data_IF_118059775150
#
_entry.id   IF_118059775150
#
_cell.length_a   1.000
_cell.length_b   1.000
_cell.length_c   1.000
_cell.angle_alpha   90.00
_cell.angle_beta   90.00
_cell.angle_gamma   90.00
#
_symmetry.space_group_name_H-M   'P 1'
#
loop_
_entity.id
_entity.type
_entity.pdbx_description
1 polymer ?
#
# COMPACT_ATOMS: atom_id res chain seq x y z
N UNK A 1 -2.16 10.77 13.58
CA UNK A 1 -1.95 12.19 13.31
C UNK A 1 -2.37 12.35 11.69
N UNK A 2 -3.11 13.27 11.01
CA UNK A 2 -3.76 13.35 10.25
C UNK A 2 -3.07 14.72 8.97
N UNK A 3 -2.34 14.71 8.73
CA UNK A 3 -1.47 15.68 7.66
C UNK A 3 -1.85 15.54 6.18
N UNK A 4 -2.73 16.36 5.08
CA UNK A 4 -2.60 17.02 3.93
C UNK A 4 -3.37 17.78 3.59
N UNK A 5 -3.03 18.84 2.69
CA UNK A 5 -3.74 19.82 2.31
C UNK A 5 -4.80 19.15 0.82
N UNK A 6 -4.94 18.01 0.81
CA UNK A 6 -5.57 17.42 -0.59
C UNK A 6 -6.76 17.26 0.10
N UNK A 7 -7.38 17.30 0.91
CA UNK A 7 -8.54 16.13 1.42
C UNK A 7 -8.80 14.69 0.92
N UNK A 8 -7.52 14.28 0.60
CA UNK A 8 -7.45 13.07 1.01
C UNK A 8 -7.59 11.98 2.26
N UNK A 9 -8.03 11.02 2.23
CA UNK A 9 -8.51 9.91 3.35
C UNK A 9 -8.48 8.61 2.41
N UNK A 10 -7.32 7.65 3.33
CA UNK A 10 -6.93 6.67 2.59
C UNK A 10 -7.51 5.54 4.13
N UNK A 11 -8.29 4.92 3.90
CA UNK A 11 -8.80 4.25 5.34
C UNK A 11 -8.21 2.77 5.28
N UNK A 12 -7.66 1.97 5.77
CA UNK A 12 -7.66 0.33 5.94
C UNK A 12 -8.95 -0.39 6.09
N UNK A 13 -9.43 -1.03 5.59
CA UNK A 13 -10.77 -1.56 5.90
C UNK A 13 -10.26 -3.15 6.66
N UNK A 14 -9.21 -3.84 6.00
CA UNK A 14 -9.33 -5.60 6.13
C UNK A 14 -7.91 -6.04 5.15
N UNK A 15 -7.95 -7.06 5.96
CA UNK A 15 -7.03 -7.88 4.67
C UNK A 15 -8.41 -8.96 3.62
N UNK A 16 -7.28 -8.92 2.76
CA UNK A 16 -8.11 -9.58 1.62
C UNK A 16 -7.73 -10.75 1.16
N UNK A 17 -8.41 -11.57 1.36
CA UNK A 17 -8.84 -12.69 0.74
C UNK A 17 -8.41 -12.97 -0.62
N UNK A 18 -6.88 -13.50 -1.10
CA UNK A 18 -6.60 -13.64 -2.49
C UNK A 18 -6.31 -14.91 -3.06
N UNK A 19 -7.27 -15.15 -4.17
CA UNK A 19 -7.21 -16.21 -5.30
C UNK A 19 -5.79 -16.03 -6.02
N UNK A 20 -4.34 -16.54 -5.24
CA UNK A 20 -3.57 -16.01 -5.99
C UNK A 20 -2.10 -16.40 -5.35
N UNK A 21 -2.19 -15.97 -3.28
CA UNK A 21 -1.12 -16.87 -2.95
C UNK A 21 -0.17 -15.30 -2.52
N UNK A 22 -1.32 -14.69 -3.06
CA UNK A 22 -0.30 -12.77 -2.91
C UNK A 22 -0.72 -11.90 -1.51
N UNK A 23 -0.28 -11.31 -0.74
CA UNK A 23 -1.04 -10.78 0.29
C UNK A 23 -1.43 -9.42 -0.31
N UNK A 24 -2.66 -9.37 0.77
CA UNK A 24 -3.57 -7.91 -0.03
C UNK A 24 -4.51 -7.69 1.25
N UNK A 25 -4.62 -6.28 1.12
CA UNK A 25 -5.39 -5.53 1.83
C UNK A 25 -6.49 -4.74 0.63
N UNK A 26 -8.00 -4.55 1.47
CA UNK A 26 -9.36 -3.47 0.92
C UNK A 26 -8.72 -1.93 1.73
N UNK A 27 -8.89 -0.82 0.78
CA UNK A 27 -8.70 0.22 1.67
C UNK A 27 -10.06 0.96 1.16
N UNK A 28 -10.29 1.84 1.87
CA UNK A 28 -11.80 3.18 1.23
C UNK A 28 -10.90 4.36 0.92
N UNK A 29 -10.83 4.73 -0.34
CA UNK A 29 -10.09 5.82 -0.94
C UNK A 29 -11.67 7.12 -1.05
N UNK A 30 -11.23 8.45 0.04
CA UNK A 30 -12.04 8.90 -0.33
C UNK A 30 -11.69 10.89 -0.92
N UNK A 31 -12.23 11.33 -1.22
CA UNK A 31 -11.48 12.79 -1.90
C UNK A 31 -12.83 13.87 -2.05
N UNK A 32 -12.68 15.05 -1.54
CA UNK A 32 -13.48 15.96 -1.77
C UNK A 32 -13.67 16.10 -3.37
N UNK A 33 -15.22 16.03 -3.76
CA UNK A 33 -15.97 16.38 -4.94
C UNK A 33 -15.79 15.11 -5.95
N UNK A 34 -15.13 13.80 -5.39
CA UNK A 34 -15.06 12.25 -6.35
C UNK A 34 -15.87 11.75 -5.67
N UNK A 35 -16.33 10.86 -6.28
CA UNK A 35 -16.29 9.11 -5.59
C UNK A 35 -15.64 8.71 -4.75
N UNK A 36 -16.25 8.30 -3.99
CA UNK A 36 -15.19 7.20 -3.23
C UNK A 36 -14.71 6.07 -4.09
N UNK A 37 -13.82 4.98 -3.15
CA UNK A 37 -13.50 4.07 -4.26
C UNK A 37 -13.31 2.87 -3.21
N UNK A 38 -13.60 2.00 -3.43
CA UNK A 38 -12.86 0.55 -2.72
C UNK A 38 -11.59 -0.05 -3.67
N UNK A 39 -10.90 0.02 -3.20
CA UNK A 39 -9.65 -0.22 -4.30
C UNK A 39 -8.89 -1.64 -2.93
N UNK A 40 -8.25 -2.68 -3.55
CA UNK A 40 -7.48 -3.57 -3.42
C UNK A 40 -5.71 -3.41 -3.86
N UNK A 41 -5.09 -3.15 -2.78
CA UNK A 41 -3.59 -3.21 -2.63
C UNK A 41 -2.66 -4.74 -2.60
N UNK A 42 -2.23 -5.10 -3.64
CA UNK A 42 -1.42 -6.87 -3.85
C UNK A 42 -0.05 -6.51 -3.45
N UNK A 43 0.62 -6.66 -2.92
CA UNK A 43 1.93 -7.28 -2.67
C UNK A 43 2.52 -8.63 -3.04
N UNK A 44 3.13 -8.86 -3.94
CA UNK A 44 3.63 -10.26 -4.91
C UNK A 44 4.97 -10.87 -4.10
N UNK A 45 5.04 -12.12 -4.18
CA UNK A 45 5.87 -13.06 -3.47
C UNK A 45 7.37 -12.01 -3.81
N UNK A 46 7.63 -11.88 -5.15
CA UNK A 46 8.92 -11.14 -4.93
C UNK A 46 9.14 -9.69 -4.67
N UNK A 47 7.86 -9.34 -4.45
CA UNK A 47 7.63 -8.14 -3.27
C UNK A 47 7.95 -8.03 -2.00
N UNK A 48 7.45 -8.96 -1.61
CA UNK A 48 7.73 -9.53 -0.13
C UNK A 48 9.08 -10.00 0.02
N UNK A 49 9.97 -10.61 -0.96
CA UNK A 49 10.88 -11.34 -0.67
C UNK A 49 11.88 -10.03 -0.30
N UNK A 50 11.77 -9.08 -1.40
CA UNK A 50 12.66 -7.33 -1.22
C UNK A 50 12.74 -6.97 0.05
N UNK A 51 11.07 -7.09 0.98
CA UNK A 51 11.52 -6.35 1.97
C UNK A 51 11.99 -7.03 3.00
N UNK A 52 12.11 -8.77 3.43
CA UNK A 52 12.08 -9.38 3.92
C UNK A 52 14.28 -9.55 3.25
N UNK A 53 14.23 -9.12 2.35
CA UNK A 53 16.23 -8.95 2.19
C UNK A 53 16.59 -7.35 3.15
N UNK A 54 15.35 -6.95 3.41
CA UNK A 54 15.73 -5.66 4.58
C UNK A 54 15.72 -5.58 6.13
N UNK A 55 14.88 -6.67 6.24
CA UNK A 55 14.12 -6.84 7.68
C UNK A 55 14.14 -8.39 8.04
N UNK A 56 13.47 -8.84 9.61
CA UNK A 56 13.13 -10.11 9.83
C UNK A 56 12.62 -10.50 8.77
N UNK A 57 11.98 -11.55 8.73
CA UNK A 57 10.90 -12.60 7.88
C UNK A 57 9.66 -12.11 8.50
N UNK A 58 9.24 -11.65 7.58
CA UNK A 58 7.36 -11.00 7.62
C UNK A 58 6.40 -11.96 8.20
N UNK A 59 5.79 -11.97 9.12
CA UNK A 59 4.36 -12.67 9.45
C UNK A 59 3.29 -11.75 8.54
N UNK A 60 2.34 -11.85 9.08
CA UNK A 60 0.95 -11.18 7.88
C UNK A 60 0.73 -9.80 8.70
N UNK A 61 1.14 -9.68 10.03
CA UNK A 61 0.70 -8.62 10.76
C UNK A 61 1.61 -7.34 10.10
N UNK A 62 2.94 -7.92 10.11
CA UNK A 62 4.11 -7.03 9.19
C UNK A 62 3.70 -6.75 7.59
N UNK A 63 3.01 -7.75 7.06
CA UNK A 63 2.88 -7.51 5.68
C UNK A 63 1.92 -6.56 5.50
N UNK A 64 0.65 -7.02 6.42
CA UNK A 64 -0.61 -5.93 6.41
C UNK A 64 0.23 -4.24 7.27
N UNK A 65 1.04 -4.46 7.81
CA UNK A 65 1.32 -2.80 7.93
C UNK A 65 2.50 -2.07 6.77
N UNK A 66 3.09 -3.15 6.13
CA UNK A 66 3.82 -2.91 4.53
C UNK A 66 2.71 -1.69 3.96
N UNK A 67 1.80 -2.96 3.61
CA UNK A 67 0.55 -2.55 2.35
C UNK A 67 0.03 -1.41 2.93
N UNK A 68 0.19 -0.89 4.00
CA UNK A 68 -0.87 0.18 4.42
C UNK A 68 -0.41 1.20 4.50
N UNK A 69 1.22 1.44 4.36
CA UNK A 69 2.59 2.25 4.35
C UNK A 69 2.49 2.26 2.75
N UNK A 70 2.45 1.48 1.55
CA UNK A 70 2.82 1.43 0.55
C UNK A 70 1.05 2.15 -0.20
N UNK A 71 -0.35 2.18 0.53
CA UNK A 71 -1.17 2.01 -0.15
C UNK A 71 -1.11 3.84 0.40
N UNK A 72 -0.94 4.63 1.08
CA UNK A 72 -0.31 5.95 1.28
C UNK A 72 0.44 6.72 0.14
N UNK A 73 1.54 5.98 -0.38
CA UNK A 73 2.11 6.73 -1.29
C UNK A 73 1.71 5.95 -2.64
N UNK A 74 1.19 5.23 -2.70
CA UNK A 74 0.88 4.89 -4.40
C UNK A 74 -0.51 5.21 -4.19
N UNK A 75 -1.29 5.39 -4.02
CA UNK A 75 -2.69 6.07 -4.32
C UNK A 75 -3.00 7.51 -3.88
N UNK A 76 -1.66 8.02 -3.58
CA UNK A 76 -1.34 9.60 -3.43
C UNK A 76 -0.69 10.00 -4.89
N UNK A 77 0.36 9.46 -5.22
CA UNK A 77 0.76 9.59 -6.73
C UNK A 77 -0.29 9.31 -7.78
N UNK A 78 -0.76 7.97 -7.62
CA UNK A 78 -2.05 8.38 -8.96
C UNK A 78 -3.00 9.49 -8.88
N UNK A 79 -3.30 10.29 -7.81
CA UNK A 79 -4.10 10.99 -7.27
C UNK A 79 -3.51 12.65 -7.90
N UNK A 80 -2.18 12.38 -7.53
CA UNK A 80 -1.49 14.07 -7.97
C UNK A 80 -1.59 13.79 -9.24
N UNK A 81 -0.78 12.87 -9.96
CA UNK A 81 -0.96 12.94 -11.31
C UNK A 81 -2.39 13.15 -12.35
N UNK A 82 -3.51 13.39 -11.14
CA UNK A 82 -4.38 13.32 -12.09
C UNK A 82 -5.54 12.42 -12.61
N UNK A 83 -4.85 11.01 -11.97
CA UNK A 83 -5.57 9.79 -12.18
C UNK A 83 -5.87 8.94 -11.26
N UNK A 84 -7.15 7.80 -11.97
CA UNK A 84 -8.11 7.62 -10.52
C UNK A 84 -7.36 6.42 -10.47
N UNK A 85 -7.26 5.95 -8.80
CA UNK A 85 -6.50 4.74 -8.69
C UNK A 85 -7.37 3.60 -9.43
N UNK A 86 -6.45 2.34 -9.66
CA UNK A 86 -7.26 1.36 -10.21
C UNK A 86 -7.98 0.32 -9.53
N UNK A 87 -8.84 -0.41 -9.39
CA UNK A 87 -9.43 -0.97 -8.29
C UNK A 87 -8.97 -2.42 -7.58
N UNK A 88 -7.74 -2.55 -8.22
CA UNK A 88 -7.24 -3.73 -7.67
C UNK A 88 -6.14 -3.73 -8.54
N UNK A 89 -4.55 -3.51 -7.74
CA UNK A 89 -3.35 -3.29 -8.15
C UNK A 89 -2.32 -3.84 -7.09
N UNK A 90 -1.42 -4.91 -8.07
CA UNK A 90 -0.92 -5.89 -7.73
C UNK A 90 0.83 -4.86 -7.68
N UNK A 91 1.37 -5.09 -6.75
CA UNK A 91 3.15 -4.69 -6.53
C UNK A 91 4.01 -5.65 -6.74
N UNK A 92 5.07 -5.42 -7.52
CA UNK A 92 6.38 -6.63 -8.11
C UNK A 92 7.50 -5.69 -7.39
N UNK A 93 8.47 -6.37 -7.30
CA UNK A 93 9.52 -5.57 -7.08
C UNK A 93 10.14 -4.74 -7.61
N UNK A 94 9.94 -4.43 -8.72
CA UNK A 94 10.16 -4.13 -9.84
C UNK A 94 9.57 -2.51 -9.92
N UNK A 95 8.25 -2.81 -9.14
CA UNK A 95 7.39 -1.31 -9.17
C UNK A 95 7.99 -1.12 -7.80
N UNK A 96 9.08 -1.17 -6.86
CA UNK A 96 9.09 -0.66 -5.72
C UNK A 96 10.52 0.04 -6.15
N UNK A 97 10.57 1.16 -5.64
CA UNK A 97 12.04 2.12 -5.54
C UNK A 97 13.13 1.09 -4.23
N UNK A 98 13.92 1.28 -4.91
CA UNK A 98 15.12 0.73 -3.50
C UNK A 98 15.19 1.81 -2.49
N UNK A 99 15.29 3.35 -2.85
CA UNK A 99 15.20 4.21 -1.73
C UNK A 99 14.55 4.46 -1.16
N UNK A 100 13.29 4.11 -1.05
CA UNK A 100 12.06 4.33 -0.75
C UNK A 100 11.27 2.52 0.79
N UNK A 101 12.53 1.74 0.62
CA UNK A 101 12.04 0.66 1.32
C UNK A 101 12.10 0.78 2.93
N UNK A 102 13.87 1.29 2.89
CA UNK A 102 13.45 2.13 4.66
C UNK A 102 12.98 3.20 5.15
N UNK A 103 12.07 3.80 4.40
CA UNK A 103 10.76 4.76 5.19
C UNK A 103 10.09 3.91 4.63
N UNK A 104 9.46 2.90 3.88
CA UNK A 104 7.90 2.44 4.13
C UNK A 104 8.58 1.19 5.83
N UNK A 105 9.54 0.81 5.48
CA UNK A 105 9.22 -0.13 7.24
C UNK A 105 9.86 0.68 8.10
N UNK A 106 10.36 2.20 8.15
CA UNK A 106 10.11 2.42 9.35
C UNK A 106 8.64 3.12 9.53
N UNK A 107 7.82 3.30 8.71
CA UNK A 107 6.41 3.68 8.30
C UNK A 107 5.56 2.54 8.96
N UNK A 108 6.00 0.87 9.01
CA UNK A 108 5.20 0.00 9.36
C UNK A 108 5.78 -0.21 10.37
N UNK A 109 7.19 0.21 11.56
CA UNK A 109 7.25 0.09 12.74
C UNK A 109 8.57 -1.33 12.51
N UNK A 110 9.25 -1.62 11.22
CA UNK A 110 9.65 -2.70 10.99
C UNK A 110 11.06 -1.98 10.95
N UNK A 111 11.67 -1.07 10.87
CA UNK A 111 13.37 -0.53 10.57
C UNK A 111 13.98 -0.33 11.84
#
# INVERSE_FOLDING_TARGET
MTTSATGLTITYEAEALTFGGYAAADFFVQRAGHHSLEVNLGLAADAQALFQAHTAPLDNDAVQAILRALAGRVYRTFIDAGHEPPAILLLRAADIDAHVIADILSEASLA
#
